data_IF_479321693630
#
_entry.id   IF_479321693630
#
_cell.length_a   1.000
_cell.length_b   1.000
_cell.length_c   1.000
_cell.angle_alpha   90.00
_cell.angle_beta   90.00
_cell.angle_gamma   90.00
#
_symmetry.space_group_name_H-M   'P 1'
#
loop_
_entity.id
_entity.type
_entity.pdbx_description
1 polymer ?
#
# COMPACT_ATOMS: atom_id res chain seq x y z
N UNK A 1 -10.81 12.73 2.10
CA UNK A 1 -11.09 11.38 1.01
C UNK A 1 -10.50 10.21 1.45
N UNK A 2 -8.89 9.91 1.44
CA UNK A 2 -8.38 8.64 2.12
C UNK A 2 -8.62 8.39 3.61
N UNK A 3 -8.81 9.17 4.19
CA UNK A 3 -9.57 9.13 6.00
C UNK A 3 -10.88 8.38 5.76
N UNK A 4 -11.61 8.59 4.90
CA UNK A 4 -13.09 8.20 4.71
C UNK A 4 -13.09 6.40 3.92
N UNK A 5 -11.99 6.45 3.00
CA UNK A 5 -11.66 5.23 2.32
C UNK A 5 -11.17 4.30 3.45
N UNK A 6 -10.06 4.61 4.18
CA UNK A 6 -9.97 4.05 5.67
C UNK A 6 -10.69 3.14 6.16
N UNK A 7 -11.76 4.13 6.75
CA UNK A 7 -12.81 4.17 7.64
C UNK A 7 -13.70 3.31 7.17
N UNK A 8 -13.59 3.36 5.52
CA UNK A 8 -15.65 2.41 5.47
C UNK A 8 -14.77 0.53 4.77
N UNK A 9 -13.55 0.94 4.61
CA UNK A 9 -12.73 -0.67 4.50
C UNK A 9 -12.25 -0.94 5.48
N UNK A 10 -12.34 -0.82 6.71
CA UNK A 10 -11.36 -0.94 8.51
C UNK A 10 -9.89 -0.79 8.32
N UNK A 11 -9.26 -0.62 7.23
CA UNK A 11 -8.10 -0.03 7.22
C UNK A 11 -7.14 0.34 8.32
N UNK A 12 -6.52 0.08 8.83
CA UNK A 12 -6.01 0.76 9.84
C UNK A 12 -4.55 1.68 9.21
N UNK A 13 -4.48 1.44 8.07
CA UNK A 13 -2.85 2.36 7.45
C UNK A 13 -3.58 2.41 6.36
N UNK A 14 -3.42 3.59 5.39
CA UNK A 14 -3.42 3.98 4.10
C UNK A 14 -2.38 4.88 3.13
N UNK A 15 -1.59 4.51 2.16
CA UNK A 15 -1.02 4.89 1.69
C UNK A 15 -1.00 5.44 0.48
N UNK A 16 -0.57 6.65 0.24
CA UNK A 16 -1.01 7.18 -1.59
C UNK A 16 0.52 7.35 -2.19
N UNK A 17 0.26 6.72 -3.37
CA UNK A 17 1.79 6.50 -4.15
C UNK A 17 1.48 7.12 -5.57
N UNK A 18 2.09 7.85 -5.96
CA UNK A 18 1.96 8.51 -7.23
C UNK A 18 3.14 8.22 -8.46
N UNK A 19 2.35 7.86 -9.56
CA UNK A 19 3.53 7.65 -10.86
C UNK A 19 4.19 9.04 -11.15
N UNK A 20 5.03 9.42 -11.49
CA UNK A 20 5.66 10.27 -12.59
C UNK A 20 5.50 10.27 -14.15
N UNK A 21 5.93 10.91 -14.89
CA UNK A 21 6.39 10.18 -16.25
C UNK A 21 6.94 9.52 -16.76
N UNK A 22 7.89 9.13 -15.97
CA UNK A 22 8.90 8.28 -16.55
C UNK A 22 9.12 6.77 -15.08
N UNK A 23 7.54 6.63 -14.62
CA UNK A 23 7.33 5.39 -14.03
C UNK A 23 7.90 5.13 -12.15
N UNK A 24 8.38 6.45 -11.99
CA UNK A 24 8.86 6.38 -10.80
C UNK A 24 7.98 6.51 -9.43
N UNK A 25 7.76 5.64 -9.02
CA UNK A 25 6.68 5.51 -7.69
C UNK A 25 7.46 6.36 -6.54
N UNK A 26 6.37 7.28 -6.42
CA UNK A 26 6.96 8.24 -4.92
C UNK A 26 5.90 8.07 -4.01
N UNK A 27 5.99 8.30 -2.57
CA UNK A 27 5.21 8.04 -1.66
C UNK A 27 4.80 9.52 -1.16
N UNK A 28 3.61 9.73 -1.54
CA UNK A 28 2.91 11.28 -1.24
C UNK A 28 1.96 11.59 -0.13
N UNK A 29 1.55 10.77 0.54
CA UNK A 29 0.61 11.18 1.64
C UNK A 29 0.91 9.21 2.52
N UNK A 30 0.61 9.76 3.58
CA UNK A 30 0.57 8.46 4.61
C UNK A 30 -0.80 8.91 5.64
N UNK A 31 -1.32 7.67 5.94
CA UNK A 31 -2.56 7.80 7.45
C UNK A 31 -2.45 6.67 7.86
N UNK A 32 -3.03 6.94 9.26
CA UNK A 32 -3.05 5.78 10.65
C UNK A 32 -4.35 6.14 11.22
N UNK A 33 -5.31 5.43 11.60
CA UNK A 33 -6.28 5.20 12.13
C UNK A 33 -6.33 6.03 13.21
N UNK A 34 -5.54 5.65 14.20
CA UNK A 34 -4.78 6.08 15.58
C UNK A 34 -4.57 7.93 15.38
N UNK A 35 -4.50 8.02 14.59
CA UNK A 35 -4.28 9.88 13.82
C UNK A 35 -5.18 10.77 13.58
N UNK A 36 -5.35 11.91 14.04
CA UNK A 36 -6.72 12.49 13.68
C UNK A 36 -6.17 12.85 12.26
N UNK A 37 -5.07 13.35 12.00
CA UNK A 37 -4.98 13.73 10.63
C UNK A 37 -4.26 12.71 9.43
N UNK A 38 -4.30 12.70 8.41
CA UNK A 38 -3.05 12.42 7.36
C UNK A 38 -2.05 13.28 7.35
N UNK A 39 -0.67 12.51 7.40
CA UNK A 39 0.56 13.13 7.40
C UNK A 39 1.05 12.86 6.00
N UNK A 40 1.04 14.66 5.41
CA UNK A 40 1.35 14.45 3.97
C UNK A 40 2.59 14.53 4.19
N UNK A 41 2.97 13.60 3.12
CA UNK A 41 5.04 13.62 3.25
C UNK A 41 5.46 14.51 2.28
N UNK A 42 6.71 14.86 2.71
CA UNK A 42 7.29 15.45 1.27
C UNK A 42 7.79 14.16 0.47
N UNK A 43 7.59 13.70 -1.34
CA UNK A 43 7.22 12.69 -2.20
C UNK A 43 9.02 12.20 -1.52
N UNK A 44 8.84 10.74 -1.17
CA UNK A 44 9.64 9.89 -0.89
C UNK A 44 9.35 8.85 -2.10
N UNK A 45 10.83 8.55 -2.31
CA UNK A 45 11.24 7.17 -3.59
C UNK A 45 10.30 5.88 -3.02
N UNK A 46 9.54 5.98 -3.68
CA UNK A 46 9.50 3.90 -2.79
C UNK A 46 10.67 3.16 -2.74
N UNK A 47 12.04 3.30 -3.49
CA UNK A 47 13.25 2.95 -3.20
C UNK A 47 13.54 3.08 -2.21
N UNK A 48 13.44 4.01 -1.42
CA UNK A 48 13.86 4.68 0.40
C UNK A 48 13.06 4.03 0.58
N UNK A 49 11.87 3.93 0.71
CA UNK A 49 10.72 3.99 1.82
C UNK A 49 10.25 2.60 1.76
N UNK A 50 10.54 2.07 3.54
CA UNK A 50 10.81 0.49 3.48
C UNK A 50 9.08 0.16 4.35
N UNK A 51 8.37 1.35 4.49
CA UNK A 51 7.28 1.34 5.29
C UNK A 51 6.06 0.95 4.33
N UNK A 52 5.95 -0.10 3.33
CA UNK A 52 5.31 -0.72 2.06
C UNK A 52 5.74 -2.10 1.79
N UNK A 53 5.01 -2.39 1.04
CA UNK A 53 5.10 -4.44 0.56
C UNK A 53 4.83 -3.61 -0.76
N UNK A 54 6.66 -3.66 -1.29
CA UNK A 54 7.05 -2.79 -2.36
C UNK A 54 6.60 -4.53 -3.41
N UNK A 55 6.80 -5.42 -3.11
CA UNK A 55 6.27 -6.64 -4.04
C UNK A 55 4.67 -6.83 -4.75
N UNK A 56 3.54 -5.87 -3.84
CA UNK A 56 2.23 -5.81 -4.12
C UNK A 56 2.12 -4.48 -4.95
N UNK A 57 3.15 -3.32 -4.11
CA UNK A 57 2.55 -2.24 -5.50
C UNK A 57 3.41 -2.30 -6.58
N UNK A 58 4.53 -3.09 -6.46
CA UNK A 58 5.03 -3.14 -8.06
C UNK A 58 4.04 -3.82 -9.23
N UNK A 59 3.47 -4.95 -8.12
CA UNK A 59 2.70 -6.14 -9.56
C UNK A 59 1.34 -5.03 -9.69
N UNK A 60 0.50 -4.49 -8.96
CA UNK A 60 -0.26 -3.47 -9.29
C UNK A 60 -0.08 -2.25 -10.05
N UNK A 61 1.03 -1.76 -10.01
CA UNK A 61 1.67 -0.80 -10.87
C UNK A 61 1.89 -1.72 -11.92
N UNK A 62 2.53 -2.46 -12.42
CA UNK A 62 2.50 -3.43 -13.63
C UNK A 62 1.82 -3.90 -14.19
N UNK A 63 0.32 -4.96 -13.90
CA UNK A 63 -0.84 -5.13 -14.46
C UNK A 63 -2.01 -4.34 -14.04
N UNK A 64 -1.72 -3.37 -13.79
CA UNK A 64 -2.86 -2.32 -13.25
C UNK A 64 -4.37 -3.32 -12.69
N UNK A 65 -4.52 -3.95 -11.91
CA UNK A 65 -5.33 -4.90 -11.60
C UNK A 65 -5.48 -4.62 -10.20
N UNK A 66 -6.61 -4.68 -9.45
CA UNK A 66 -6.56 -3.77 -8.16
C UNK A 66 -6.41 -5.77 -7.43
N UNK A 67 -5.46 -5.55 -6.16
CA UNK A 67 -5.34 -6.48 -5.50
C UNK A 67 -5.93 -6.49 -4.31
N UNK A 68 -6.51 -7.81 -3.30
CA UNK A 68 -6.88 -7.57 -1.97
C UNK A 68 -6.09 -9.10 -1.74
N UNK A 69 -5.32 -9.08 -0.84
CA UNK A 69 -4.74 -9.97 0.03
C UNK A 69 -5.21 -10.71 1.64
N UNK A 70 -5.46 -11.84 1.66
CA UNK A 70 -5.75 -12.12 3.43
C UNK A 70 -4.28 -12.50 3.46
N UNK A 71 -3.72 -11.94 4.32
CA UNK A 71 -2.46 -12.84 5.16
C UNK A 71 -2.42 -13.51 6.32
N UNK A 72 -3.91 -14.35 6.80
CA UNK A 72 -4.25 -14.86 7.59
C UNK A 72 -3.63 -16.11 7.08
N UNK A 73 -4.26 -17.51 8.31
CA UNK A 73 -3.85 -18.61 8.50
C UNK A 73 -3.55 -19.60 6.84
N UNK A 74 -4.24 -18.73 5.90
CA UNK A 74 -4.50 -19.56 4.51
C UNK A 74 -4.54 -18.32 3.14
N UNK A 75 -3.09 -17.74 3.72
CA UNK A 75 -2.97 -16.68 2.53
C UNK A 75 -3.42 -16.78 0.73
N UNK A 76 -4.01 -16.14 0.38
CA UNK A 76 -4.60 -16.23 -0.82
C UNK A 76 -3.39 -16.24 -1.80
N UNK A 77 -1.91 -15.83 -1.92
CA UNK A 77 -1.15 -15.21 -2.53
C UNK A 77 0.30 -15.49 -1.79
N UNK A 78 0.59 -16.96 -2.31
CA UNK A 78 1.93 -17.32 -1.56
C UNK A 78 3.11 -16.22 -2.63
N UNK A 79 3.11 -16.15 -3.75
CA UNK A 79 4.14 -15.31 -4.22
C UNK A 79 4.19 -13.69 -3.70
N UNK A 80 4.27 -13.05 -2.40
CA UNK A 80 3.56 -12.02 -1.39
C UNK A 80 4.41 -12.36 -0.21
N UNK A 81 4.80 -13.70 -0.12
CA UNK A 81 5.17 -14.25 1.53
C UNK A 81 6.33 -13.53 1.27
N UNK A 82 7.25 -13.26 0.43
CA UNK A 82 8.36 -13.01 0.19
C UNK A 82 8.81 -11.52 0.69
N UNK A 83 8.06 -10.88 0.49
CA UNK A 83 8.09 -9.76 1.30
C UNK A 83 8.02 -9.16 2.54
N UNK A 84 9.39 -8.68 2.51
CA UNK A 84 10.03 -8.43 4.19
C UNK A 84 8.89 -7.66 4.95
N UNK A 85 7.86 -6.61 4.35
CA UNK A 85 7.08 -5.83 4.71
C UNK A 85 6.05 -6.41 5.92
N UNK A 86 5.73 -8.09 4.48
CA UNK A 86 4.67 -8.13 5.06
C UNK A 86 5.27 -9.22 6.12
N UNK A 87 6.43 -10.00 5.95
CA UNK A 87 6.50 -10.75 7.25
C UNK A 87 6.94 -10.08 8.43
N UNK A 88 7.16 -9.04 8.35
CA UNK A 88 7.64 -8.59 9.39
C UNK A 88 6.42 -7.77 10.15
N UNK A 89 5.85 -7.21 9.94
CA UNK A 89 4.50 -6.76 10.46
C UNK A 89 3.27 -7.40 10.65
N UNK A 90 3.07 -8.53 9.88
CA UNK A 90 1.88 -9.50 11.16
C UNK A 90 0.56 -9.02 9.89
N UNK A 91 0.82 -8.39 9.23
CA UNK A 91 -0.76 -7.53 8.73
C UNK A 91 -1.69 -8.75 8.53
N UNK A 92 -2.83 -8.38 8.31
CA UNK A 92 -3.96 -9.29 8.15
C UNK A 92 -4.52 -9.18 6.74
N UNK A 93 -4.28 -7.97 6.02
CA UNK A 93 -4.66 -8.07 4.48
C UNK A 93 -3.95 -6.77 4.00
N UNK A 94 -3.98 -6.69 3.13
CA UNK A 94 -3.89 -5.93 1.77
C UNK A 94 -4.94 -5.25 0.60
N UNK A 95 -5.20 -4.19 0.94
CA UNK A 95 -5.86 -4.20 -0.34
C UNK A 95 -5.34 -2.86 -1.44
N UNK A 96 -4.64 -3.16 -2.49
CA UNK A 96 -3.77 -1.76 -3.57
C UNK A 96 -4.62 -2.06 -4.42
N UNK A 97 -4.84 -0.83 -5.25
CA UNK A 97 -5.96 -0.49 -6.30
C UNK A 97 -4.97 0.67 -6.97
N UNK A 98 -4.94 0.67 -8.28
CA UNK A 98 -4.80 1.75 -9.38
C UNK A 98 -5.23 2.27 -9.21
N UNK A 99 -5.46 3.41 -9.75
CA UNK A 99 -6.16 5.36 -9.80
C UNK A 99 -5.68 5.32 -10.81
N UNK A 100 -6.37 5.01 -11.94
CA UNK A 100 -6.80 5.65 -13.56
C UNK A 100 -7.22 6.53 -13.87
N UNK A 101 -7.03 7.98 -14.40
CA UNK A 101 -7.66 8.44 -14.97
C UNK A 101 -8.81 8.29 -16.30
#
# INVERSE_FOLDING_TARGET
>A
MMKTIMQSSGATRGVFIQSNLDGELTVVAEGKIDKSHVDVLRAVSLDYYQSVPKSVIMYVARTRETLSIGLGANPTHEQFKKDIYLEINSLCSVFCTPIMK
#
